data_IF_267496847970
#
_entry.id   IF_267496847970
#
_cell.length_a   1.000
_cell.length_b   1.000
_cell.length_c   1.000
_cell.angle_alpha   90.00
_cell.angle_beta   90.00
_cell.angle_gamma   90.00
#
_symmetry.space_group_name_H-M   'P 1'
#
loop_
_entity.id
_entity.type
_entity.pdbx_description
1 polymer ?
#
# COMPACT_ATOMS: atom_id res chain seq x y z
N UNK A 1 7.64 -2.73 16.14
CA UNK A 1 7.32 -1.76 16.60
C UNK A 1 7.01 -1.44 14.87
N UNK A 2 5.29 -1.47 14.38
CA UNK A 2 5.22 -1.57 13.29
C UNK A 2 5.23 0.06 13.06
N UNK A 3 6.12 0.65 11.75
CA UNK A 3 6.36 1.75 11.60
C UNK A 3 5.11 2.04 9.88
N UNK A 4 4.14 2.94 10.43
CA UNK A 4 3.05 3.04 9.19
C UNK A 4 3.23 5.29 9.03
N UNK A 5 2.92 5.25 8.11
CA UNK A 5 2.73 6.33 7.39
C UNK A 5 1.58 6.11 6.35
N UNK A 6 0.75 6.95 6.70
CA UNK A 6 -0.87 7.64 6.31
C UNK A 6 -0.84 9.35 5.29
N UNK A 7 -1.45 9.18 4.46
CA UNK A 7 -2.03 10.28 3.71
C UNK A 7 -2.96 10.29 2.46
N UNK A 8 -3.68 11.62 3.05
CA UNK A 8 -4.78 11.67 2.04
C UNK A 8 -4.88 11.89 0.50
N UNK A 9 -5.22 11.10 -0.08
CA UNK A 9 -4.82 11.13 -1.71
C UNK A 9 -6.29 11.60 -2.35
N UNK A 10 -6.31 13.01 -2.94
CA UNK A 10 -7.36 13.33 -3.47
C UNK A 10 -8.65 12.70 -4.49
N UNK A 11 -8.16 11.60 -4.84
CA UNK A 11 -8.94 10.08 -5.58
C UNK A 11 -10.01 9.59 -5.04
N UNK A 12 -10.95 9.05 -5.76
CA UNK A 12 -12.01 7.96 -5.26
C UNK A 12 -10.85 6.69 -5.24
N UNK A 13 -11.45 5.37 -3.73
CA UNK A 13 -10.73 4.72 -3.95
C UNK A 13 -10.67 3.44 -4.73
N UNK A 14 -11.43 3.60 -5.79
CA UNK A 14 -11.12 2.58 -6.97
C UNK A 14 -9.87 3.09 -8.11
N UNK A 15 -9.40 4.35 -7.70
CA UNK A 15 -8.15 4.81 -8.84
C UNK A 15 -7.08 4.79 -7.84
N UNK A 16 -7.19 5.05 -6.41
CA UNK A 16 -6.04 4.39 -5.48
C UNK A 16 -5.73 3.87 -5.76
N UNK A 17 -6.83 2.14 -5.56
CA UNK A 17 -6.05 1.01 -5.89
C UNK A 17 -5.43 0.48 -6.78
N UNK A 18 -6.41 0.77 -8.11
CA UNK A 18 -5.40 0.71 -9.76
C UNK A 18 -4.31 1.36 -9.33
N UNK A 19 -3.73 2.70 -8.86
CA UNK A 19 -2.35 3.55 -9.00
C UNK A 19 -1.13 2.13 -7.61
N UNK A 20 -1.71 1.79 -7.14
CA UNK A 20 -0.88 1.05 -5.78
C UNK A 20 -0.61 -0.28 -6.88
N UNK A 21 -1.85 -0.78 -7.52
CA UNK A 21 -1.30 -2.32 -8.43
C UNK A 21 -0.20 -1.46 -9.63
N UNK A 22 -0.44 -0.56 -10.20
CA UNK A 22 0.46 -0.15 -11.53
C UNK A 22 1.71 0.36 -11.01
N UNK A 23 1.90 0.21 -9.86
CA UNK A 23 3.34 0.89 -9.53
C UNK A 23 3.93 -0.86 -8.58
N UNK A 24 3.32 -1.30 -8.14
CA UNK A 24 3.81 -2.95 -7.66
C UNK A 24 4.09 -3.40 -9.18
N UNK A 25 3.15 -3.55 -9.84
CA UNK A 25 3.31 -4.32 -10.90
C UNK A 25 4.56 -3.78 -12.22
N UNK A 26 4.44 -2.32 -12.00
CA UNK A 26 6.13 -1.51 -12.80
C UNK A 26 7.29 -1.78 -11.86
N UNK A 27 7.05 -2.08 -10.68
CA UNK A 27 8.40 -2.38 -9.83
C UNK A 27 8.62 -3.68 -9.71
N UNK A 28 7.52 -4.64 -10.14
CA UNK A 28 7.78 -5.83 -10.40
C UNK A 28 7.89 -6.51 -8.97
N UNK A 29 7.27 -5.86 -8.28
CA UNK A 29 7.16 -6.49 -6.41
C UNK A 29 5.97 -7.41 -6.50
N UNK A 30 6.07 -8.31 -5.46
CA UNK A 30 5.06 -9.13 -5.36
C UNK A 30 3.75 -9.14 -4.52
N UNK A 31 3.13 -9.02 -4.67
CA UNK A 31 1.56 -9.07 -3.82
C UNK A 31 0.40 -9.60 -3.66
N UNK A 32 -0.35 -9.76 -2.84
CA UNK A 32 -1.35 -10.07 -2.31
C UNK A 32 -2.34 -8.95 -2.18
N UNK A 33 -3.96 -9.19 -3.26
CA UNK A 33 -4.97 -8.70 -2.80
C UNK A 33 -5.53 -9.25 -1.65
N UNK A 34 -6.13 -8.89 -0.49
CA UNK A 34 -7.08 -8.71 0.52
C UNK A 34 -8.44 -8.05 0.32
N UNK A 35 -9.03 -8.17 0.91
CA UNK A 35 -10.40 -7.66 1.18
C UNK A 35 -9.75 -6.28 1.34
N UNK A 36 -9.35 -5.45 2.52
CA UNK A 36 -9.08 -4.33 2.45
C UNK A 36 -8.04 -3.92 2.72
N UNK A 37 -6.99 -4.41 1.97
CA UNK A 37 -5.54 -4.54 2.26
C UNK A 37 -4.35 -4.94 1.11
N UNK A 38 -3.60 -4.27 0.88
CA UNK A 38 -2.61 -5.21 -0.18
C UNK A 38 -1.43 -4.96 0.18
N UNK A 39 -0.72 -6.84 0.56
CA UNK A 39 0.11 -7.01 0.63
C UNK A 39 1.18 -7.34 0.10
N UNK A 40 2.17 -6.35 0.26
CA UNK A 40 3.34 -6.00 -0.96
C UNK A 40 4.65 -6.60 0.03
N UNK A 41 5.77 -7.23 -0.60
CA UNK A 41 7.16 -7.98 -0.45
C UNK A 41 7.97 -7.68 -1.13
N UNK A 42 8.77 -5.94 -0.84
CA UNK A 42 9.38 -5.75 -1.41
C UNK A 42 10.78 -5.40 -0.53
N UNK A 43 11.92 -5.38 -1.44
CA UNK A 43 13.30 -5.16 -0.89
C UNK A 43 13.77 -3.83 -0.93
N UNK A 44 13.76 -3.33 0.41
CA UNK A 44 13.90 -1.58 0.31
C UNK A 44 15.27 -2.09 1.66
N UNK A 45 16.31 -0.47 0.97
CA UNK A 45 17.70 -0.63 1.37
C UNK A 45 18.21 -2.13 1.23
N UNK A 46 18.02 -2.76 0.65
CA UNK A 46 18.46 -4.42 0.51
C UNK A 46 17.81 -5.07 1.56
N UNK A 47 17.12 -4.89 2.50
CA UNK A 47 16.27 -5.40 3.23
C UNK A 47 14.80 -5.78 2.33
N UNK A 48 14.93 -7.22 2.63
CA UNK A 48 13.12 -7.65 2.11
C UNK A 48 12.25 -7.60 2.91
N UNK A 49 11.61 -6.95 3.02
CA UNK A 49 10.32 -6.08 4.07
C UNK A 49 9.03 -6.48 3.17
N UNK A 50 8.08 -7.06 4.33
CA UNK A 50 6.80 -7.34 3.90
C UNK A 50 6.00 -5.50 4.42
N UNK A 51 4.82 -5.21 3.14
CA UNK A 51 4.42 -4.04 3.73
C UNK A 51 2.58 -4.47 3.77
N UNK A 52 1.94 -3.62 4.44
CA UNK A 52 0.78 -4.06 4.32
C UNK A 52 0.16 -1.96 4.34
N UNK A 53 -0.38 -1.95 2.69
CA UNK A 53 -1.19 -0.93 2.11
C UNK A 53 -2.53 -1.07 2.10
N UNK A 54 -2.65 -0.14 2.83
CA UNK A 54 -4.63 -0.06 2.65
C UNK A 54 -4.76 1.50 2.17
N UNK A 55 -6.02 1.41 1.64
CA UNK A 55 -6.89 2.24 0.86
C UNK A 55 -8.48 2.17 1.65
N UNK A 56 -8.67 3.22 2.53
CA UNK A 56 -9.81 3.67 2.74
C UNK A 56 -10.49 4.81 2.19
N UNK A 57 -11.83 5.00 2.25
CA UNK A 57 -12.82 6.17 1.53
C UNK A 57 -12.73 7.08 2.66
N UNK A 58 -12.76 8.24 2.56
CA UNK A 58 -12.96 9.32 3.79
C UNK A 58 -13.80 10.75 2.93
N UNK A 59 -14.13 11.35 3.41
CA UNK A 59 -15.26 12.62 3.32
C UNK A 59 -14.30 13.30 1.98
N UNK A 60 -12.58 13.48 2.16
CA UNK A 60 -11.81 14.85 1.34
C UNK A 60 -10.53 13.85 0.10
N UNK A 61 -11.24 12.39 0.08
CA UNK A 61 -10.80 11.09 -0.66
C UNK A 61 -10.23 10.15 -0.44
N UNK A 62 -9.47 9.82 -0.67
CA UNK A 62 -8.77 7.85 -0.53
C UNK A 62 -7.72 8.20 1.32
N UNK A 63 -7.70 7.62 1.98
CA UNK A 63 -6.89 7.54 2.77
C UNK A 63 -5.78 6.17 2.41
N UNK A 64 -4.56 6.66 2.07
CA UNK A 64 -3.72 5.62 1.69
C UNK A 64 -2.48 5.38 2.69
N UNK A 65 -2.95 4.13 4.06
CA UNK A 65 -1.78 3.98 4.66
C UNK A 65 -0.83 2.90 4.33
N UNK A 66 0.66 3.01 4.30
CA UNK A 66 1.52 1.91 4.60
C UNK A 66 1.70 1.61 5.80
N UNK A 67 2.47 -0.11 5.80
CA UNK A 67 2.59 0.02 7.35
C UNK A 67 3.41 -1.35 6.97
N UNK A 68 4.95 -1.02 7.63
CA UNK A 68 6.08 -2.25 7.70
C UNK A 68 5.69 -3.04 8.82
N UNK A 69 5.28 -4.44 8.22
CA UNK A 69 5.20 -5.67 8.76
C UNK A 69 6.53 -6.53 9.18
N UNK A 70 6.63 -6.13 10.24
CA UNK A 70 8.25 -6.49 10.51
C UNK A 70 8.74 -8.34 10.14
N UNK A 71 9.36 -8.47 10.02
CA UNK A 71 10.04 -10.18 9.50
C UNK A 71 10.47 -10.73 10.61
#
# INVERSE_FOLDING_TARGET
MNYSISKIIPYVRRYVLLGIYDVLDGEGVPYQKKEDTVVAKAEVYGNLSTFSISAEEQEMGTELKVTMLQS
#
